data_IF_701307259148
#
_entry.id   IF_701307259148
#
_cell.length_a   1.000
_cell.length_b   1.000
_cell.length_c   1.000
_cell.angle_alpha   90.00
_cell.angle_beta   90.00
_cell.angle_gamma   90.00
#
_symmetry.space_group_name_H-M   'P 1'
#
loop_
_entity.id
_entity.type
_entity.pdbx_description
1 polymer ?
#
# COMPACT_ATOMS: atom_id res chain seq x y z
N UNK A 1 -35.00 -3.95 -38.33
CA UNK A 1 -34.74 -3.41 -37.36
C UNK A 1 -34.77 -3.50 -36.29
N UNK A 2 -33.85 -4.13 -35.39
CA UNK A 2 -34.19 -4.73 -33.66
C UNK A 2 -34.08 -3.63 -32.91
N UNK A 3 -35.03 -3.24 -32.54
CA UNK A 3 -34.44 -2.50 -30.97
C UNK A 3 -35.13 -3.62 -29.55
N UNK A 4 -34.01 -3.67 -29.66
CA UNK A 4 -33.75 -4.11 -28.15
C UNK A 4 -34.32 -3.14 -26.73
N UNK A 5 -34.90 -3.26 -25.70
CA UNK A 5 -34.74 -2.30 -24.94
C UNK A 5 -33.43 -2.68 -23.95
N UNK A 6 -32.85 -1.64 -24.20
CA UNK A 6 -31.36 -2.01 -22.90
C UNK A 6 -32.06 -1.07 -21.75
N UNK A 7 -32.07 -2.14 -20.69
CA UNK A 7 -32.52 -1.62 -19.48
C UNK A 7 -31.18 -1.76 -18.69
N UNK A 8 -30.56 -0.88 -18.78
CA UNK A 8 -29.31 -0.45 -18.23
C UNK A 8 -29.43 -0.30 -16.56
N UNK A 9 -29.56 -0.84 -15.76
CA UNK A 9 -30.18 -0.83 -14.19
C UNK A 9 -28.88 -0.09 -13.69
N UNK A 10 -28.90 1.32 -13.69
CA UNK A 10 -28.64 2.15 -12.62
C UNK A 10 -28.75 2.37 -11.33
N UNK A 11 -28.13 1.74 -10.39
CA UNK A 11 -28.29 1.68 -8.94
C UNK A 11 -28.57 2.96 -8.63
N UNK A 12 -29.58 3.77 -8.00
CA UNK A 12 -29.78 4.78 -7.17
C UNK A 12 -28.74 5.17 -6.42
N UNK A 13 -28.04 6.67 -7.43
CA UNK A 13 -26.87 7.01 -6.77
C UNK A 13 -26.56 7.18 -5.18
N UNK A 14 -28.14 7.33 -4.82
CA UNK A 14 -27.98 7.47 -3.33
C UNK A 14 -27.97 5.89 -2.36
N UNK A 15 -28.38 4.83 -3.14
CA UNK A 15 -27.95 4.07 -2.42
C UNK A 15 -27.23 3.00 -2.50
N UNK A 16 -26.35 3.66 -3.65
CA UNK A 16 -24.59 3.64 -3.47
C UNK A 16 -23.90 4.30 -2.53
N UNK A 17 -24.70 5.44 -2.20
CA UNK A 17 -23.41 6.05 -1.47
C UNK A 17 -24.08 5.75 0.56
N UNK A 18 -25.54 5.49 0.30
CA UNK A 18 -25.82 5.38 1.57
C UNK A 18 -25.23 3.67 2.08
N UNK A 19 -25.13 3.09 0.92
CA UNK A 19 -24.36 1.09 1.22
C UNK A 19 -23.02 1.56 1.75
N UNK A 20 -22.16 2.35 1.04
CA UNK A 20 -20.65 2.70 1.47
C UNK A 20 -20.56 3.27 2.73
N UNK A 21 -21.63 4.04 2.89
CA UNK A 21 -21.88 4.57 4.81
C UNK A 21 -21.88 3.98 5.63
N UNK A 22 -23.00 2.89 5.05
CA UNK A 22 -23.75 1.63 6.20
C UNK A 22 -22.58 0.47 6.54
N UNK A 23 -22.34 0.37 5.32
CA UNK A 23 -21.90 -1.45 5.43
C UNK A 23 -20.67 -1.28 6.08
N UNK A 24 -19.50 -0.46 6.45
CA UNK A 24 -18.72 -0.54 7.46
C UNK A 24 -19.22 -0.08 8.64
N UNK A 25 -20.54 0.65 9.18
CA UNK A 25 -21.18 0.64 10.31
C UNK A 25 -21.75 -0.78 10.95
N UNK A 26 -22.04 -1.55 9.89
CA UNK A 26 -22.74 -2.94 10.08
C UNK A 26 -21.49 -3.67 9.77
N UNK A 27 -20.65 -3.49 9.59
CA UNK A 27 -19.28 -4.60 9.76
C UNK A 27 -18.43 -3.76 11.20
N UNK A 28 -18.45 -2.82 11.20
CA UNK A 28 -17.92 -3.01 12.81
C UNK A 28 -19.29 -2.72 13.75
N UNK A 29 -20.18 -2.92 13.36
CA UNK A 29 -21.30 -3.24 15.02
C UNK A 29 -20.80 -4.73 15.14
N UNK A 30 -20.91 -5.60 13.73
CA UNK A 30 -21.12 -6.92 13.60
C UNK A 30 -19.78 -7.58 14.14
N UNK A 31 -18.72 -7.01 13.87
CA UNK A 31 -17.54 -7.24 14.48
C UNK A 31 -17.42 -7.65 15.83
N UNK A 32 -17.71 -5.79 16.41
CA UNK A 32 -17.67 -5.87 17.62
C UNK A 32 -18.72 -7.02 18.75
N UNK A 33 -20.06 -7.32 17.64
CA UNK A 33 -20.71 -8.37 18.01
C UNK A 33 -19.98 -9.49 18.71
N UNK A 34 -19.32 -9.78 17.46
CA UNK A 34 -18.69 -11.56 17.54
C UNK A 34 -17.25 -11.24 18.87
N UNK A 35 -16.21 -10.10 18.65
CA UNK A 35 -15.61 -9.77 19.57
C UNK A 35 -15.92 -10.05 20.82
N UNK A 36 -17.41 -9.12 21.32
CA UNK A 36 -18.04 -9.05 22.60
C UNK A 36 -18.33 -10.81 22.91
N UNK A 37 -18.72 -11.95 22.09
CA UNK A 37 -18.90 -13.10 22.25
C UNK A 37 -17.42 -13.81 22.81
N UNK A 38 -16.31 -13.55 22.13
CA UNK A 38 -14.90 -14.14 22.30
C UNK A 38 -14.84 -14.20 23.33
N UNK A 39 -14.35 -14.90 24.18
CA UNK A 39 -14.25 -14.94 25.88
C UNK A 39 -12.69 -14.10 25.60
N UNK A 40 -11.85 -13.26 27.04
CA UNK A 40 -10.59 -13.28 26.34
C UNK A 40 -9.47 -14.16 26.52
N UNK A 41 -8.64 -14.28 25.91
CA UNK A 41 -7.63 -15.21 25.78
C UNK A 41 -7.41 -15.74 26.89
N UNK A 42 -8.39 -17.23 26.70
CA UNK A 42 -7.92 -17.79 28.03
C UNK A 42 -6.69 -19.25 28.53
N UNK A 43 -6.45 -18.85 26.97
CA UNK A 43 -4.95 -20.18 27.73
C UNK A 43 -4.01 -19.17 26.45
N UNK A 44 -2.59 -19.80 27.71
CA UNK A 44 -1.00 -18.85 27.42
C UNK A 44 -0.80 -19.47 25.88
N UNK A 45 -1.58 -19.78 24.88
CA UNK A 45 -1.16 -19.98 23.82
C UNK A 45 -2.16 -19.08 22.79
N UNK A 46 -3.33 -18.51 23.38
CA UNK A 46 -3.89 -17.33 22.75
C UNK A 46 -3.70 -16.16 23.24
N UNK A 47 -2.86 -16.06 24.57
CA UNK A 47 -2.32 -14.68 25.13
C UNK A 47 -1.03 -14.25 24.00
N UNK A 48 -0.60 -15.75 24.20
CA UNK A 48 0.63 -15.24 23.10
C UNK A 48 0.29 -14.94 21.62
N UNK A 49 -0.70 -15.81 21.40
CA UNK A 49 -1.07 -15.09 19.87
C UNK A 49 -1.34 -14.10 19.63
N UNK A 50 -2.14 -12.96 20.53
CA UNK A 50 -2.75 -11.97 20.50
C UNK A 50 -1.32 -10.97 20.84
N UNK A 51 -0.13 -11.09 21.77
CA UNK A 51 0.97 -10.26 21.61
C UNK A 51 1.59 -10.46 20.64
N UNK A 52 1.79 -11.84 20.11
CA UNK A 52 2.50 -11.85 18.83
C UNK A 52 2.27 -10.84 17.79
N UNK A 53 0.44 -10.85 17.45
CA UNK A 53 0.13 -10.05 16.41
C UNK A 53 0.35 -8.77 16.74
N UNK A 54 0.41 -8.35 17.90
CA UNK A 54 0.89 -6.78 18.29
C UNK A 54 2.39 -6.77 18.49
N UNK A 55 3.01 -7.23 18.41
CA UNK A 55 4.27 -7.34 18.47
C UNK A 55 5.17 -6.77 16.93
N UNK A 56 5.57 -5.66 16.66
CA UNK A 56 6.76 -5.67 15.83
C UNK A 56 7.65 -6.77 15.20
N UNK A 57 7.69 -7.14 13.68
CA UNK A 57 8.17 -7.89 13.19
C UNK A 57 9.77 -7.85 13.74
N UNK A 58 10.22 -8.93 14.69
CA UNK A 58 11.64 -8.93 15.26
C UNK A 58 13.11 -8.94 14.08
N UNK A 59 12.74 -8.71 13.13
CA UNK A 59 13.91 -8.93 11.75
C UNK A 59 14.11 -7.13 11.62
N UNK A 60 13.26 -6.14 11.74
CA UNK A 60 13.14 -5.27 11.27
C UNK A 60 14.71 -4.33 12.33
N UNK A 61 14.22 -5.47 13.73
CA UNK A 61 15.66 -4.48 14.65
C UNK A 61 17.18 -4.84 14.16
N UNK A 62 16.73 -5.75 13.10
CA UNK A 62 18.53 -6.93 12.82
C UNK A 62 19.27 -5.33 11.37
N UNK A 63 20.19 -4.60 12.11
CA UNK A 63 20.55 -3.91 11.22
C UNK A 63 22.23 -4.42 10.76
N UNK A 64 22.28 -4.22 9.69
CA UNK A 64 23.36 -4.33 9.08
C UNK A 64 24.32 -3.11 8.11
N UNK A 65 25.17 -3.07 7.79
CA UNK A 65 25.74 -1.78 6.93
C UNK A 65 25.22 -1.67 5.89
N UNK A 66 25.11 -2.65 4.84
CA UNK A 66 23.93 -2.89 3.32
C UNK A 66 22.67 -2.48 3.82
N UNK A 67 22.09 -3.26 4.94
CA UNK A 67 20.57 -2.62 5.02
C UNK A 67 20.14 -1.82 5.64
N UNK A 68 21.03 -0.46 6.40
CA UNK A 68 20.55 0.56 6.76
C UNK A 68 21.15 1.26 6.03
N UNK A 69 21.24 1.44 4.20
CA UNK A 69 21.64 1.99 3.32
C UNK A 69 19.86 1.91 3.10
N UNK A 70 19.53 0.63 2.16
CA UNK A 70 18.35 0.67 1.76
C UNK A 70 17.27 1.09 2.53
N UNK A 71 17.32 1.02 3.83
CA UNK A 71 16.50 1.74 4.53
C UNK A 71 16.25 2.96 5.15
N UNK A 72 17.40 3.89 5.12
CA UNK A 72 17.07 5.12 4.74
C UNK A 72 16.86 5.51 3.39
N UNK A 73 16.92 4.60 2.30
CA UNK A 73 16.52 4.90 1.15
C UNK A 73 14.91 5.24 1.36
N UNK A 74 14.48 3.86 2.11
CA UNK A 74 12.86 3.84 2.15
C UNK A 74 12.35 5.15 3.14
N UNK A 75 13.26 5.05 4.33
CA UNK A 75 12.74 6.45 5.07
C UNK A 75 12.39 7.41 4.73
N UNK A 76 13.44 7.62 3.85
CA UNK A 76 13.39 9.01 2.93
C UNK A 76 12.13 9.45 2.24
N UNK A 77 12.20 7.97 1.29
CA UNK A 77 11.25 7.93 0.48
C UNK A 77 9.70 8.78 1.26
N UNK A 78 9.41 8.18 2.30
CA UNK A 78 8.33 8.42 2.82
C UNK A 78 8.59 9.66 3.45
N UNK A 79 9.12 10.02 4.04
CA UNK A 79 9.40 11.48 4.51
C UNK A 79 8.98 12.40 3.03
N UNK A 80 9.72 11.96 2.12
CA UNK A 80 9.12 13.08 0.60
C UNK A 80 7.78 12.71 0.75
N UNK A 81 7.24 12.01 0.54
CA UNK A 81 5.72 11.27 0.51
C UNK A 81 5.13 12.66 1.34
N UNK A 82 5.27 12.51 2.64
CA UNK A 82 4.98 13.19 3.29
C UNK A 82 4.35 14.97 3.37
N UNK A 83 5.56 15.84 2.55
CA UNK A 83 5.61 16.92 2.71
C UNK A 83 5.13 17.07 1.24
N UNK A 84 5.05 15.54 0.24
CA UNK A 84 4.32 16.39 -0.97
C UNK A 84 2.97 16.10 -0.65
N UNK A 85 2.02 15.21 0.57
CA UNK A 85 1.05 15.45 0.76
C UNK A 85 0.12 16.67 1.09
N UNK A 86 0.96 17.47 1.94
CA UNK A 86 0.94 18.47 2.90
C UNK A 86 0.33 19.63 1.22
N UNK A 87 1.37 19.33 -0.25
CA UNK A 87 1.15 20.03 -0.90
C UNK A 87 -0.63 19.60 -2.07
N UNK A 88 -0.75 18.46 -2.02
CA UNK A 88 -1.95 18.04 -2.12
C UNK A 88 -3.41 18.65 -1.61
N UNK A 89 -2.88 18.66 -0.29
CA UNK A 89 -3.83 18.91 0.88
C UNK A 89 -4.37 20.60 0.52
N UNK A 90 -3.26 21.65 0.20
CA UNK A 90 -3.34 22.89 -0.12
C UNK A 90 -3.94 23.38 -1.24
N UNK A 91 -3.35 22.62 -2.60
CA UNK A 91 -4.18 22.41 -4.12
C UNK A 91 -5.65 22.49 -4.11
N UNK A 92 -5.93 20.43 -3.38
CA UNK A 92 -7.28 20.91 -2.99
C UNK A 92 -8.18 21.76 -2.40
N UNK A 93 -7.42 22.78 -1.11
CA UNK A 93 -7.89 23.74 -0.67
C UNK A 93 -8.18 24.86 -1.31
N UNK A 94 -7.44 25.07 -2.40
CA UNK A 94 -7.39 26.19 -3.00
C UNK A 94 -8.43 25.91 -4.35
N UNK A 95 -8.89 24.72 -4.68
CA UNK A 95 -10.14 23.93 -5.38
C UNK A 95 -11.19 24.25 -5.15
N UNK A 96 -11.51 24.13 -3.38
CA UNK A 96 -12.65 24.45 -2.87
C UNK A 96 -12.64 25.52 -2.98
N UNK A 97 -12.05 26.56 -2.72
CA UNK A 97 -12.07 28.16 -2.81
C UNK A 97 -12.23 28.66 -4.02
N UNK A 98 -11.80 28.37 -5.17
CA UNK A 98 -12.26 28.63 -6.34
C UNK A 98 -13.17 28.54 -6.64
N UNK A 99 -14.15 27.04 -6.41
CA UNK A 99 -15.31 26.41 -6.58
C UNK A 99 -16.40 27.03 -6.27
N UNK A 100 -16.40 27.28 -5.17
CA UNK A 100 -17.54 27.61 -4.23
C UNK A 100 -17.67 28.99 -3.70
N UNK A 101 -16.57 29.75 -3.62
CA UNK A 101 -15.98 31.13 -3.37
C UNK A 101 -16.26 32.04 -4.82
N UNK A 102 -15.42 31.76 -5.49
CA UNK A 102 -15.62 32.46 -6.39
C UNK A 102 -16.29 31.85 -8.14
N UNK A 103 -16.82 30.82 -7.76
CA UNK A 103 -17.80 29.92 -8.48
C UNK A 103 -17.15 29.76 -10.12
N UNK A 104 -15.61 29.92 -10.09
CA UNK A 104 -15.00 29.46 -11.31
C UNK A 104 -13.58 28.28 -11.11
N UNK A 105 -14.23 26.89 -11.40
CA UNK A 105 -13.84 25.72 -11.24
C UNK A 105 -12.39 25.53 -12.20
N UNK A 106 -11.23 25.28 -11.57
CA UNK A 106 -9.92 25.20 -12.05
C UNK A 106 -10.11 24.04 -12.55
N UNK A 107 -9.19 23.44 -13.65
CA UNK A 107 -9.56 22.23 -15.11
C UNK A 107 -8.15 21.66 -14.51
N UNK A 108 -6.62 21.76 -13.89
CA UNK A 108 -5.75 21.28 -14.00
C UNK A 108 -5.83 20.72 -12.15
N UNK A 109 -6.60 21.00 -10.93
CA UNK A 109 -6.17 21.10 -9.85
C UNK A 109 -6.46 19.87 -9.67
N UNK A 110 -8.18 19.38 -10.27
CA UNK A 110 -8.58 18.03 -9.76
C UNK A 110 -7.30 16.95 -10.07
N UNK A 111 -7.36 16.80 -11.67
CA UNK A 111 -6.72 15.83 -12.13
C UNK A 111 -5.18 16.20 -11.76
N UNK A 112 -4.30 16.91 -11.50
CA UNK A 112 -2.89 17.01 -10.97
C UNK A 112 -3.39 16.38 -9.39
N UNK A 113 -4.14 16.78 -8.57
CA UNK A 113 -4.20 16.08 -7.23
C UNK A 113 -4.63 14.16 -6.98
N UNK A 114 -5.09 13.76 -8.15
CA UNK A 114 -5.57 12.60 -9.14
C UNK A 114 -4.02 11.99 -9.48
N UNK A 115 -3.67 12.45 -9.66
CA UNK A 115 -1.93 12.10 -10.50
C UNK A 115 -1.12 11.67 -9.33
N UNK A 116 -1.26 13.22 -8.57
CA UNK A 116 -0.25 13.22 -7.21
C UNK A 116 -0.54 12.07 -6.20
N UNK A 117 -1.71 11.89 -5.79
CA UNK A 117 -1.64 10.84 -4.75
C UNK A 117 -1.60 9.55 -5.88
N UNK A 118 -2.16 8.87 -6.86
CA UNK A 118 -1.28 7.98 -7.31
C UNK A 118 0.22 7.52 -7.27
N UNK A 119 0.59 8.93 -7.77
CA UNK A 119 2.23 8.72 -7.58
C UNK A 119 2.68 8.68 -5.54
N UNK A 120 2.40 9.23 -5.27
CA UNK A 120 2.65 8.92 -3.30
C UNK A 120 2.13 7.26 -3.01
N UNK A 121 1.27 7.14 -3.78
CA UNK A 121 1.11 5.61 -3.18
C UNK A 121 2.08 4.67 -3.59
N UNK A 122 2.09 4.91 -4.61
CA UNK A 122 3.54 3.69 -5.37
C UNK A 122 5.19 4.35 -4.20
N UNK A 123 5.03 5.22 -4.23
CA UNK A 123 6.52 5.62 -3.35
C UNK A 123 6.07 5.05 -1.50
N UNK A 124 5.01 5.32 -1.19
CA UNK A 124 4.65 5.06 -0.05
C UNK A 124 4.82 3.24 0.39
N UNK A 125 4.70 2.84 -0.54
CA UNK A 125 4.56 1.41 -0.41
C UNK A 125 5.96 0.83 -0.23
N UNK A 126 7.26 1.62 -0.51
CA UNK A 126 9.05 0.50 0.00
C UNK A 126 8.85 1.59 1.81
N UNK A 127 8.03 2.24 2.16
CA UNK A 127 8.00 3.15 3.72
C UNK A 127 7.50 1.80 4.49
N UNK A 128 6.18 1.56 4.23
CA UNK A 128 4.88 0.78 4.57
C UNK A 128 5.52 -0.58 4.70
N UNK A 129 6.87 -1.23 3.81
CA UNK A 129 6.81 -2.15 3.96
C UNK A 129 8.06 -2.21 4.69
N UNK A 130 8.97 -1.22 4.80
CA UNK A 130 10.01 -1.14 6.14
C UNK A 130 9.35 -1.13 7.54
N UNK A 131 8.13 -0.03 7.56
CA UNK A 131 7.50 -0.24 8.69
C UNK A 131 6.68 -1.58 9.77
N UNK A 132 6.51 -2.32 8.50
CA UNK A 132 5.70 -3.11 8.75
C UNK A 132 4.26 -3.25 8.34
N UNK A 133 4.07 -2.10 8.29
CA UNK A 133 2.63 -1.56 8.11
C UNK A 133 1.84 -2.25 6.46
N UNK A 134 2.45 -3.20 5.87
CA UNK A 134 1.67 -4.52 5.30
C UNK A 134 0.52 -5.29 5.97
N UNK A 135 -0.78 -5.09 5.08
CA UNK A 135 -1.62 -6.21 5.47
C UNK A 135 -1.32 -7.36 5.53
N UNK A 136 -0.66 -8.15 6.35
CA UNK A 136 -0.38 -9.77 6.84
C UNK A 136 -1.35 -10.45 7.33
N UNK A 137 -1.59 -11.30 6.73
CA UNK A 137 -2.50 -12.71 6.87
C UNK A 137 -1.95 -13.89 7.86
N UNK A 138 -2.18 -13.15 8.94
CA UNK A 138 -1.30 -14.54 9.67
C UNK A 138 -1.75 -15.49 10.66
N UNK A 139 -2.94 -16.14 10.27
CA UNK A 139 -3.56 -17.18 10.70
C UNK A 139 -2.39 -18.59 10.86
N UNK A 140 -1.55 -18.45 9.78
CA UNK A 140 -0.97 -19.76 9.67
C UNK A 140 0.69 -19.61 10.78
N UNK A 141 0.81 -18.72 11.13
CA UNK A 141 1.74 -17.73 11.76
C UNK A 141 1.95 -17.75 13.01
N UNK A 142 0.71 -17.58 13.58
CA UNK A 142 0.45 -17.98 14.96
C UNK A 142 0.54 -19.78 15.65
N UNK A 143 0.73 -20.10 15.05
CA UNK A 143 0.69 -21.49 15.10
C UNK A 143 2.02 -22.53 14.92
N UNK A 144 3.06 -21.28 14.54
CA UNK A 144 4.12 -21.88 14.28
C UNK A 144 4.99 -21.59 15.09
N UNK A 145 6.39 -22.66 15.63
CA UNK A 145 7.30 -22.05 16.44
C UNK A 145 7.99 -21.04 16.05
N UNK A 146 9.01 -20.01 16.95
CA UNK A 146 9.85 -19.00 16.15
C UNK A 146 10.51 -19.39 14.99
N UNK A 147 11.15 -20.18 14.95
CA UNK A 147 12.07 -20.82 14.12
C UNK A 147 11.15 -21.01 12.53
N UNK A 148 10.09 -21.60 12.66
CA UNK A 148 8.84 -21.89 11.62
C UNK A 148 8.14 -20.54 10.81
N UNK A 149 8.21 -19.50 12.04
CA UNK A 149 8.02 -18.08 11.51
C UNK A 149 8.78 -17.67 10.63
N UNK A 150 9.91 -17.51 11.05
CA UNK A 150 11.00 -17.01 9.67
C UNK A 150 11.25 -17.82 8.51
N UNK A 151 11.12 -18.75 8.58
CA UNK A 151 11.19 -19.80 7.61
C UNK A 151 10.18 -19.57 6.71
N UNK A 152 8.72 -18.87 6.84
CA UNK A 152 7.24 -18.81 6.63
C UNK A 152 8.11 -17.38 6.12
N UNK A 153 8.25 -16.44 6.59
CA UNK A 153 8.99 -15.34 6.06
C UNK A 153 9.58 -15.09 5.21
N UNK A 154 10.51 -16.15 5.34
CA UNK A 154 11.40 -16.42 3.95
C UNK A 154 10.58 -16.99 2.63
N UNK A 155 9.65 -17.90 3.29
CA UNK A 155 9.28 -18.78 1.87
C UNK A 155 7.72 -17.94 1.59
N UNK A 156 7.41 -16.80 1.94
CA UNK A 156 6.57 -15.72 1.45
C UNK A 156 7.03 -14.68 0.68
N UNK A 157 8.75 -14.40 1.19
CA UNK A 157 9.26 -13.13 0.43
C UNK A 157 9.46 -13.76 -1.05
N UNK A 158 9.69 -15.41 -1.10
CA UNK A 158 9.72 -15.73 -2.99
C UNK A 158 8.94 -14.51 -3.74
N UNK A 159 7.23 -14.96 -3.33
CA UNK A 159 6.12 -14.46 -3.57
C UNK A 159 6.40 -12.75 -3.83
N UNK A 160 6.55 -12.13 -3.26
CA UNK A 160 7.04 -10.98 -3.03
C UNK A 160 7.87 -10.50 -3.77
N UNK A 161 9.04 -11.35 -4.19
CA UNK A 161 9.93 -10.86 -5.19
C UNK A 161 9.08 -11.05 -6.41
N UNK A 162 8.65 -12.25 -6.76
CA UNK A 162 7.55 -12.13 -8.27
C UNK A 162 7.03 -11.55 -8.31
N UNK A 163 5.60 -10.94 -7.64
CA UNK A 163 5.16 -9.82 -7.39
C UNK A 163 5.95 -8.60 -8.10
N UNK A 164 7.07 -7.93 -7.28
CA UNK A 164 7.64 -6.77 -7.14
C UNK A 164 8.67 -7.00 -8.66
N UNK A 165 8.80 -7.95 -9.00
CA UNK A 165 9.51 -7.64 -10.52
C UNK A 165 8.65 -7.98 -11.20
N UNK A 166 7.23 -8.50 -10.99
CA UNK A 166 6.17 -8.23 -12.24
C UNK A 166 6.17 -6.69 -12.32
N UNK A 167 5.88 -6.25 -11.06
CA UNK A 167 5.59 -4.83 -11.38
C UNK A 167 6.49 -3.81 -11.77
N UNK A 168 7.65 -4.16 -11.61
CA UNK A 168 8.77 -3.37 -11.80
C UNK A 168 8.60 -3.63 -13.43
N UNK A 169 9.03 -4.79 -14.14
CA UNK A 169 8.96 -5.15 -15.64
C UNK A 169 7.76 -4.77 -16.00
N UNK A 170 6.48 -4.49 -15.75
CA UNK A 170 4.98 -4.06 -16.29
C UNK A 170 5.30 -2.22 -16.47
N UNK A 171 5.57 -1.93 -14.83
CA UNK A 171 5.73 -0.41 -14.58
C UNK A 171 6.77 0.35 -16.23
N UNK A 172 7.83 -0.59 -15.86
CA UNK A 172 9.11 0.11 -17.33
C UNK A 172 8.39 -0.35 -18.51
N UNK A 173 7.53 -0.77 -18.52
CA UNK A 173 6.49 -1.07 -20.25
C UNK A 173 6.21 0.04 -20.44
N UNK A 174 4.96 0.51 -19.57
CA UNK A 174 3.97 1.42 -19.57
C UNK A 174 4.79 3.14 -19.70
N UNK A 175 6.02 3.02 -18.85
CA UNK A 175 7.07 3.98 -18.90
C UNK A 175 7.49 4.32 -20.11
N UNK A 176 8.14 3.53 -21.01
CA UNK A 176 8.52 3.43 -22.42
C UNK A 176 8.03 3.50 -23.49
N UNK A 177 6.38 2.98 -23.04
CA UNK A 177 5.24 3.12 -24.06
C UNK A 177 4.95 4.63 -24.44
N UNK A 178 4.53 5.31 -23.00
CA UNK A 178 4.21 6.22 -22.41
C UNK A 178 5.26 7.48 -23.03
N UNK A 179 6.45 7.34 -22.53
CA UNK A 179 7.07 8.31 -23.44
C UNK A 179 7.64 8.41 -24.92
N UNK A 180 7.63 6.98 -25.34
CA UNK A 180 7.81 7.23 -27.02
C UNK A 180 6.84 7.77 -27.77
N UNK A 181 5.14 7.62 -27.08
CA UNK A 181 3.58 7.41 -27.85
C UNK A 181 3.46 9.34 -27.36
N UNK A 182 4.19 10.12 -26.36
CA UNK A 182 3.61 11.19 -25.83
C UNK A 182 2.58 11.07 -25.30
N UNK A 183 2.04 10.14 -24.61
CA UNK A 183 0.50 10.07 -24.26
C UNK A 183 0.35 10.99 -23.50
N UNK A 184 -1.05 11.45 -23.27
CA UNK A 184 -1.40 12.55 -22.13
C UNK A 184 -2.89 11.67 -22.01
N UNK A 185 -3.13 12.75 -20.63
CA UNK A 185 -4.46 12.49 -19.92
C UNK A 185 -5.33 12.73 -20.61
N UNK A 186 -6.65 11.87 -20.76
CA UNK A 186 -8.29 11.76 -21.39
C UNK A 186 -8.64 13.19 -20.93
N UNK A 187 -8.16 13.71 -19.66
CA UNK A 187 -8.89 14.73 -18.90
C UNK A 187 -8.79 16.10 -20.07
N UNK A 188 -9.64 16.58 -19.72
CA UNK A 188 -9.35 18.62 -20.44
C UNK A 188 -8.02 19.14 -20.43
N UNK A 189 -6.95 18.74 -19.09
CA UNK A 189 -6.33 19.46 -19.07
C UNK A 189 -5.02 18.97 -20.13
N UNK A 190 -5.21 17.56 -20.62
CA UNK A 190 -4.15 17.09 -21.19
C UNK A 190 -2.85 16.78 -21.01
N UNK A 191 -2.24 16.51 -19.57
CA UNK A 191 -1.27 16.42 -19.23
C UNK A 191 -0.22 15.16 -19.74
N UNK A 192 0.97 15.41 -20.20
CA UNK A 192 1.58 14.39 -20.22
C UNK A 192 1.94 12.99 -19.04
N UNK A 193 2.33 11.61 -19.57
CA UNK A 193 1.40 11.15 -18.39
C UNK A 193 2.59 10.04 -18.11
N UNK A 194 3.83 10.15 -18.85
CA UNK A 194 5.06 10.07 -18.83
C UNK A 194 5.52 9.98 -17.65
N UNK A 195 5.48 11.07 -16.64
CA UNK A 195 6.01 11.58 -15.09
C UNK A 195 5.47 10.45 -14.68
N UNK A 196 4.05 10.65 -13.81
CA UNK A 196 3.20 9.66 -13.29
C UNK A 196 3.55 7.91 -13.68
N UNK A 197 3.97 7.47 -14.59
CA UNK A 197 4.58 6.15 -14.71
C UNK A 197 5.56 6.08 -14.52
N UNK A 198 7.14 7.27 -14.79
CA UNK A 198 8.63 7.00 -14.11
C UNK A 198 8.39 6.68 -12.80
N UNK A 199 7.40 7.50 -11.91
CA UNK A 199 7.33 7.16 -10.16
C UNK A 199 6.88 6.36 -10.25
N UNK A 200 6.01 5.35 -10.87
CA UNK A 200 5.56 4.31 -11.01
C UNK A 200 6.96 3.08 -10.84
N UNK A 201 8.06 3.06 -12.05
CA UNK A 201 9.04 2.72 -12.15
C UNK A 201 9.84 2.73 -10.61
N UNK A 202 10.20 4.05 -10.22
CA UNK A 202 11.06 4.62 -9.32
C UNK A 202 10.56 3.70 -7.59
N UNK A 203 8.85 3.56 -7.65
CA UNK A 203 8.57 3.40 -6.32
C UNK A 203 8.42 1.58 -6.57
N UNK A 204 8.19 0.87 -7.98
CA UNK A 204 8.54 -0.74 -7.73
C UNK A 204 10.26 -0.68 -7.35
N UNK A 205 11.19 0.43 -8.11
CA UNK A 205 12.82 -0.10 -7.66
C UNK A 205 13.11 -0.16 -5.87
N UNK A 206 12.16 1.61 -5.58
CA UNK A 206 12.28 1.01 -4.19
C UNK A 206 11.77 0.21 -3.47
N UNK A 207 10.09 -0.94 -3.54
CA UNK A 207 9.69 -1.51 -3.25
C UNK A 207 10.82 -2.97 -3.11
N UNK A 208 11.70 -3.24 -4.42
CA UNK A 208 12.28 -4.34 -4.42
C UNK A 208 13.65 -4.13 -3.39
N UNK A 209 14.09 -3.08 -3.46
CA UNK A 209 15.18 -2.88 -2.58
C UNK A 209 15.22 -2.97 -1.06
N UNK A 210 13.36 -2.59 -0.59
CA UNK A 210 13.06 -2.49 0.55
C UNK A 210 12.99 -3.92 0.75
N UNK A 211 12.47 -5.27 -0.33
CA UNK A 211 12.00 -6.37 -0.30
C UNK A 211 13.45 -7.01 -0.13
N UNK A 212 14.42 -6.53 -0.36
CA UNK A 212 16.03 -6.80 -0.42
C UNK A 212 16.12 -7.19 1.16
N UNK A 213 16.07 -5.45 1.60
CA UNK A 213 16.69 -5.54 2.79
C UNK A 213 15.75 -6.22 3.76
N UNK A 214 14.46 -6.35 3.85
CA UNK A 214 13.70 -7.16 4.77
C UNK A 214 14.03 -9.14 4.42
N UNK A 215 14.19 -9.79 3.21
CA UNK A 215 14.83 -10.95 3.02
C UNK A 215 16.38 -10.71 3.81
N UNK A 216 16.96 -9.89 4.04
CA UNK A 216 18.63 -10.07 4.15
C UNK A 216 18.76 -10.27 5.85
N UNK A 217 17.65 -9.72 6.80
CA UNK A 217 16.97 -9.83 7.93
C UNK A 217 16.76 -10.95 8.62
N UNK A 218 15.81 -11.34 7.69
CA UNK A 218 14.90 -12.66 8.04
C UNK A 218 16.02 -13.64 7.74
N UNK A 219 16.66 -13.88 6.81
CA UNK A 219 17.93 -14.66 6.89
C UNK A 219 19.48 -14.43 7.89
N UNK A 220 20.04 -13.41 8.57
CA UNK A 220 20.51 -13.03 9.27
C UNK A 220 19.51 -13.39 10.85
N UNK A 221 18.48 -13.53 11.17
CA UNK A 221 17.86 -13.41 12.02
C UNK A 221 17.55 -15.28 12.40
N UNK A 222 17.47 -16.57 11.27
CA UNK A 222 17.21 -17.18 10.67
C UNK A 222 18.81 -17.95 11.76
N UNK A 223 19.78 -17.95 10.53
CA UNK A 223 21.04 -17.99 10.92
C UNK A 223 21.55 -18.20 12.59
N UNK A 224 21.31 -16.54 13.61
CA UNK A 224 21.31 -16.39 14.38
C UNK A 224 20.56 -17.99 15.49
N UNK A 225 18.98 -17.95 15.40
CA UNK A 225 18.52 -19.06 16.16
C UNK A 225 18.77 -20.04 15.88
N UNK A 226 19.53 -20.87 14.94
CA UNK A 226 20.30 -21.78 14.44
C UNK A 226 21.68 -22.06 15.10
N UNK A 227 22.08 -20.93 16.25
CA UNK A 227 23.43 -21.45 16.59
C UNK A 227 22.98 -21.59 18.33
N UNK A 228 21.94 -21.01 18.58
CA UNK A 228 21.79 -21.17 19.62
C UNK A 228 20.51 -22.53 20.24
N UNK A 229 20.04 -23.19 19.55
CA UNK A 229 19.87 -24.13 19.97
C UNK A 229 20.32 -25.83 18.89
#
# INVERSE_FOLDING_TARGET
MNTEPDFGFVLPHMIYWGWLAIMPLIFIFWARWQEHGQPPPTTPDEELAASLLATEDPALHVENGFTRVLDTLSKWSGIFVAFWTVNAVVAYFYEVIMRYIFNQPTIWVHESCFLLFGMQYLLAGAYTLLTGGHVRVDVLYIKLPPRGRVGMDIFTSVFFFIFAIALFGTSWGFFMSSYGMGETTVETWGIQYWPVKGMMVLGAVLLLLAGISKLAKDIVLFQRMGREG
#
